data_IF_003940901297
#
_entry.id   IF_003940901297
#
_cell.length_a   1.000
_cell.length_b   1.000
_cell.length_c   1.000
_cell.angle_alpha   90.00
_cell.angle_beta   90.00
_cell.angle_gamma   90.00
#
_symmetry.space_group_name_H-M   'P 1'
#
loop_
_entity.id
_entity.type
_entity.pdbx_description
1 polymer ?
#
# COMPACT_ATOMS: atom_id res chain seq x y z
N UNK A 1 7.42 -24.66 3.43
CA UNK A 1 7.55 -23.92 2.44
C UNK A 1 6.49 -23.00 2.12
N UNK A 2 4.96 -23.71 2.25
CA UNK A 2 3.79 -23.13 1.89
C UNK A 2 3.43 -21.40 2.79
N UNK A 3 4.13 -21.65 4.17
CA UNK A 3 3.36 -20.33 4.62
C UNK A 3 4.39 -19.11 4.50
N UNK A 4 5.64 -19.53 4.42
CA UNK A 4 6.18 -18.13 3.90
C UNK A 4 5.63 -17.85 2.17
N UNK A 5 5.14 -18.56 1.36
CA UNK A 5 5.10 -18.33 0.57
C UNK A 5 3.48 -17.42 0.52
N UNK A 6 2.52 -18.04 1.46
CA UNK A 6 1.44 -17.13 1.19
C UNK A 6 1.80 -15.77 1.93
N UNK A 7 2.94 -15.28 3.05
CA UNK A 7 3.17 -14.03 3.49
C UNK A 7 3.43 -13.65 2.00
N UNK A 8 4.37 -14.05 1.54
CA UNK A 8 4.96 -13.06 0.44
C UNK A 8 3.73 -12.91 -0.48
N UNK A 9 2.98 -14.06 -0.85
CA UNK A 9 1.95 -13.02 -1.86
C UNK A 9 1.00 -12.06 -1.08
N UNK A 10 0.42 -12.27 0.19
CA UNK A 10 0.15 -11.20 0.87
C UNK A 10 1.19 -9.69 0.72
N UNK A 11 2.30 -9.61 0.71
CA UNK A 11 3.17 -8.38 0.87
C UNK A 11 3.11 -8.03 -0.95
N UNK A 12 2.91 -9.24 -2.19
CA UNK A 12 3.47 -8.05 -3.15
C UNK A 12 2.16 -8.20 -3.14
N UNK A 13 0.60 -8.59 -3.04
CA UNK A 13 -0.73 -8.08 -3.59
C UNK A 13 -0.87 -6.68 -2.99
N UNK A 14 -0.34 -6.51 -1.39
CA UNK A 14 -0.60 -5.13 -0.87
C UNK A 14 0.16 -4.29 -1.65
N UNK A 15 1.46 -4.14 -2.56
CA UNK A 15 2.41 -3.57 -3.09
C UNK A 15 1.04 -3.25 -4.98
N UNK A 16 1.21 -4.53 -5.41
CA UNK A 16 0.36 -4.18 -6.51
C UNK A 16 -1.11 -3.78 -6.39
N UNK A 17 -2.01 -4.41 -5.26
CA UNK A 17 -3.44 -3.68 -5.20
C UNK A 17 -3.42 -2.16 -5.39
N UNK A 18 -1.91 -1.43 -4.17
CA UNK A 18 -2.34 -0.03 -4.31
C UNK A 18 -1.45 0.54 -5.29
N UNK A 19 -0.66 -0.24 -5.98
CA UNK A 19 -0.09 0.50 -6.71
C UNK A 19 -0.95 0.47 -8.26
N UNK A 20 -2.11 -0.64 -8.86
CA UNK A 20 -2.79 -0.64 -9.60
C UNK A 20 -3.83 0.48 -9.07
N UNK A 21 -4.47 0.74 -7.67
CA UNK A 21 -5.09 1.91 -7.49
C UNK A 21 -4.77 3.28 -7.88
N UNK A 22 -3.33 3.69 -7.42
CA UNK A 22 -2.70 4.84 -7.44
C UNK A 22 -2.66 5.21 -9.00
N UNK A 23 -1.90 3.87 -9.81
CA UNK A 23 -2.01 4.21 -11.60
C UNK A 23 -3.41 4.67 -12.34
N UNK A 24 -4.44 4.05 -11.58
CA UNK A 24 -5.75 4.21 -12.24
C UNK A 24 -5.86 6.03 -11.97
N UNK A 25 -6.04 6.13 -10.52
CA UNK A 25 -5.75 7.28 -10.05
C UNK A 25 -5.31 8.31 -10.87
N UNK A 26 -3.90 8.44 -10.93
CA UNK A 26 -2.95 9.42 -11.53
C UNK A 26 -3.26 9.23 -12.79
N UNK A 27 -3.78 8.02 -13.79
CA UNK A 27 -4.28 8.65 -15.01
C UNK A 27 -5.44 9.45 -15.38
N UNK A 28 -6.45 9.64 -13.93
CA UNK A 28 -7.59 9.99 -14.48
C UNK A 28 -7.08 11.67 -13.92
N UNK A 29 -6.05 12.06 -12.90
CA UNK A 29 -5.88 13.22 -12.76
C UNK A 29 -5.08 14.03 -13.66
N UNK A 30 -4.00 12.72 -14.14
CA UNK A 30 -2.87 13.66 -15.64
C UNK A 30 -3.76 13.40 -16.89
N UNK A 31 -4.75 13.01 -17.22
CA UNK A 31 -5.50 13.44 -18.05
C UNK A 31 -6.49 14.63 -17.79
N UNK A 32 -6.77 15.08 -17.33
CA UNK A 32 -7.82 15.93 -16.65
C UNK A 32 -6.37 17.40 -16.40
N UNK A 33 -5.57 17.62 -16.07
CA UNK A 33 -4.60 17.93 -15.63
C UNK A 33 -4.11 18.81 -17.34
N UNK A 34 -3.50 17.87 -18.04
CA UNK A 34 -3.24 18.18 -19.05
C UNK A 34 -4.32 18.76 -19.89
N UNK A 35 -5.53 18.20 -20.33
CA UNK A 35 -6.55 19.11 -21.06
C UNK A 35 -6.70 20.51 -20.51
N UNK A 36 -6.30 20.60 -19.21
CA UNK A 36 -6.41 22.30 -18.26
C UNK A 36 -5.02 22.66 -18.77
N UNK A 37 -4.02 22.73 -19.07
CA UNK A 37 -2.70 23.11 -18.98
C UNK A 37 -2.80 23.18 -20.45
N UNK A 38 -3.32 22.48 -22.06
CA UNK A 38 -3.80 23.10 -23.40
C UNK A 38 -4.49 23.73 -23.42
N UNK A 39 -5.42 23.95 -22.45
CA UNK A 39 -6.12 25.83 -22.37
C UNK A 39 -5.53 26.74 -21.93
N UNK A 40 -4.68 26.81 -20.82
CA UNK A 40 -4.06 27.44 -20.06
C UNK A 40 -2.78 26.88 -18.96
N UNK A 41 -1.48 26.67 -19.71
CA UNK A 41 -0.37 26.53 -19.08
C UNK A 41 0.06 27.17 -17.91
N UNK A 42 -0.44 28.54 -17.51
CA UNK A 42 0.23 29.11 -16.29
C UNK A 42 -0.67 28.50 -15.20
N UNK A 43 -1.97 27.48 -15.49
CA UNK A 43 -2.66 27.29 -14.53
C UNK A 43 -1.69 25.52 -13.92
N UNK A 44 -0.43 25.27 -14.58
CA UNK A 44 0.30 24.35 -13.65
C UNK A 44 0.32 23.85 -12.59
N UNK A 45 0.84 25.41 -11.77
CA UNK A 45 1.47 25.15 -10.27
C UNK A 45 -0.12 25.40 -9.40
N UNK A 46 -1.15 24.86 -10.33
CA UNK A 46 -2.63 25.12 -9.45
C UNK A 46 -3.07 23.54 -9.41
N UNK A 47 -2.94 23.02 -10.55
CA UNK A 47 -3.44 21.28 -10.18
C UNK A 47 -2.36 20.83 -10.31
N UNK A 48 -1.24 20.80 -10.25
CA UNK A 48 0.14 19.84 -10.32
C UNK A 48 -0.21 19.25 -8.92
N UNK A 49 -0.40 19.88 -7.71
CA UNK A 49 -0.65 18.85 -6.45
C UNK A 49 -1.94 18.21 -6.66
N UNK A 50 -3.06 18.49 -6.72
CA UNK A 50 -4.23 18.21 -7.17
C UNK A 50 -4.36 17.01 -7.96
N UNK A 51 -3.14 16.72 -8.77
CA UNK A 51 -2.30 15.80 -10.02
C UNK A 51 -1.60 14.25 -9.22
N UNK A 52 -1.37 15.24 -8.23
CA UNK A 52 0.03 13.90 -7.75
C UNK A 52 -1.08 13.26 -6.47
N UNK A 53 -1.64 13.75 -5.83
CA UNK A 53 -2.37 12.95 -4.61
C UNK A 53 -2.94 11.67 -4.69
N UNK A 54 -3.24 11.15 -6.02
CA UNK A 54 -3.27 9.57 -5.62
C UNK A 54 -2.10 8.60 -6.15
N UNK A 55 -0.91 9.07 -5.97
CA UNK A 55 0.61 8.48 -5.26
C UNK A 55 0.61 8.06 -4.59
N UNK A 56 -0.02 9.00 -3.39
CA UNK A 56 0.26 8.42 -2.02
C UNK A 56 0.03 7.42 -1.27
N UNK A 57 -0.92 6.60 -2.03
CA UNK A 57 -1.42 4.98 -1.70
C UNK A 57 -0.74 4.10 -2.11
N UNK A 58 -0.12 4.12 -3.31
CA UNK A 58 1.24 3.33 -3.99
C UNK A 58 2.32 3.26 -2.65
N UNK A 59 2.61 4.38 -2.46
CA UNK A 59 4.02 4.33 -1.56
C UNK A 59 3.52 3.98 -0.41
N UNK A 60 2.07 4.01 -0.02
CA UNK A 60 1.76 3.04 1.41
C UNK A 60 1.93 2.10 1.60
N UNK A 61 1.04 1.50 0.50
CA UNK A 61 1.14 -0.04 0.15
C UNK A 61 2.27 -0.67 -0.06
N UNK A 62 3.80 0.34 -0.78
CA UNK A 62 4.80 -0.58 -0.65
C UNK A 62 5.59 -0.60 0.48
N UNK A 63 5.57 0.96 1.39
CA UNK A 63 5.80 0.75 2.24
C UNK A 63 5.55 -0.26 3.69
N UNK A 64 4.31 -0.98 3.06
CA UNK A 64 3.80 -1.74 4.68
C UNK A 64 4.32 -3.19 3.68
N UNK A 65 4.32 -3.35 2.30
CA UNK A 65 4.77 -4.38 1.74
C UNK A 65 6.96 -4.47 2.39
N UNK A 66 7.43 -3.55 2.64
CA UNK A 66 8.67 -3.75 3.01
C UNK A 66 8.78 -4.19 4.45
N UNK A 67 7.85 -3.07 5.12
CA UNK A 67 7.51 -3.75 6.84
C UNK A 67 7.23 -4.72 7.03
N UNK A 68 6.29 -5.90 6.15
CA UNK A 68 5.84 -6.85 6.46
C UNK A 68 6.85 -8.06 6.15
N UNK A 69 8.12 -7.49 5.20
CA UNK A 69 8.88 -8.54 4.59
C UNK A 69 9.49 -8.93 5.54
N UNK A 70 10.32 -7.97 6.95
CA UNK A 70 10.68 -8.09 8.00
C UNK A 70 10.04 -8.91 9.00
N UNK A 71 8.73 -9.49 8.99
CA UNK A 71 8.27 -10.43 10.05
C UNK A 71 8.24 -11.80 9.33
N UNK A 72 8.99 -12.03 8.21
CA UNK A 72 8.99 -13.66 7.54
C UNK A 72 10.32 -14.05 7.76
N UNK A 73 10.78 -15.13 7.88
CA UNK A 73 11.98 -15.60 7.90
C UNK A 73 12.38 -15.81 6.50
N UNK A 74 13.90 -15.44 6.38
CA UNK A 74 14.60 -15.52 4.94
C UNK A 74 14.98 -16.83 4.46
N UNK A 75 15.05 -17.29 3.19
CA UNK A 75 14.95 -18.90 2.93
C UNK A 75 16.33 -19.33 3.24
N UNK A 76 17.32 -18.39 3.64
CA UNK A 76 18.70 -18.61 3.97
C UNK A 76 19.14 -18.73 4.84
N UNK A 77 18.03 -18.47 6.01
CA UNK A 77 17.76 -18.71 7.53
C UNK A 77 16.93 -19.91 8.21
N UNK A 78 16.39 -20.42 6.87
CA UNK A 78 15.68 -21.51 7.16
C UNK A 78 16.44 -23.09 6.16
N UNK A 79 17.58 -22.44 5.54
CA UNK A 79 18.02 -23.64 4.91
C UNK A 79 19.00 -24.61 5.82
N UNK A 80 18.77 -25.56 5.38
CA UNK A 80 19.60 -26.63 6.48
C UNK A 80 19.05 -27.53 7.88
N UNK A 81 18.10 -26.16 8.22
CA UNK A 81 17.46 -26.30 9.30
C UNK A 81 15.80 -27.26 9.56
N UNK A 82 15.72 -27.86 10.44
CA UNK A 82 14.54 -28.69 10.38
C UNK A 82 13.67 -27.80 11.10
N UNK A 83 12.49 -27.45 10.17
CA UNK A 83 11.85 -26.03 10.69
C UNK A 83 9.77 -26.84 11.19
N UNK A 84 9.42 -26.10 11.82
CA UNK A 84 8.02 -26.17 12.21
C UNK A 84 7.26 -25.63 11.22
N UNK A 85 6.45 -26.53 11.02
CA UNK A 85 5.83 -25.99 9.39
C UNK A 85 4.50 -25.73 9.41
N UNK A 86 4.38 -25.96 11.00
CA UNK A 86 2.77 -25.37 11.44
C UNK A 86 3.23 -23.69 11.77
N UNK A 87 4.11 -23.79 12.80
CA UNK A 87 4.36 -21.95 12.83
C UNK A 87 4.57 -21.12 11.84
N UNK A 88 5.43 -22.16 11.02
CA UNK A 88 5.55 -21.00 9.33
C UNK A 88 4.71 -20.78 8.89
N UNK A 89 3.44 -21.75 8.70
CA UNK A 89 2.05 -21.75 8.80
C UNK A 89 1.04 -20.21 9.13
N UNK A 90 1.54 -20.42 9.91
CA UNK A 90 0.89 -19.47 11.18
C UNK A 90 1.40 -18.27 10.75
N UNK A 91 2.67 -18.16 10.52
CA UNK A 91 3.16 -16.87 10.92
C UNK A 91 3.02 -16.30 9.31
N UNK A 92 2.79 -16.61 8.19
CA UNK A 92 2.47 -16.84 6.93
C UNK A 92 1.12 -15.58 6.73
N UNK A 93 -0.01 -16.72 7.51
CA UNK A 93 -1.00 -15.90 7.32
C UNK A 93 -1.76 -14.64 8.05
N UNK A 94 -0.69 -15.10 9.22
CA UNK A 94 -0.08 -13.66 9.89
C UNK A 94 -0.04 -12.19 9.51
N UNK A 95 1.23 -12.32 8.29
CA UNK A 95 1.54 -11.40 7.78
C UNK A 95 0.27 -11.22 6.47
N UNK A 96 0.04 -11.95 5.85
CA UNK A 96 -1.43 -11.87 4.80
C UNK A 96 -2.03 -11.26 5.35
N UNK A 97 -2.45 -10.89 6.32
CA UNK A 97 -3.66 -11.00 6.86
C UNK A 97 -3.78 -9.43 7.60
N UNK A 98 -2.53 -9.35 8.48
CA UNK A 98 -2.12 -7.59 8.92
C UNK A 98 -1.94 -6.80 7.64
N UNK A 99 -1.55 -7.32 6.70
CA UNK A 99 -1.31 -6.08 5.41
C UNK A 99 -2.77 -5.75 4.35
N UNK A 100 -3.57 -6.95 4.46
CA UNK A 100 -4.60 -6.79 3.72
C UNK A 100 -5.83 -5.45 4.02
N UNK A 101 -5.55 -4.78 5.19
CA UNK A 101 -6.25 -3.46 5.66
C UNK A 101 -5.88 -2.07 4.27
N UNK A 102 -4.54 -2.56 4.67
CA UNK A 102 -3.86 -1.17 3.79
C UNK A 102 -4.02 -1.48 2.26
N UNK A 103 -3.73 -3.25 1.89
CA UNK A 103 -4.08 -3.74 0.35
C UNK A 103 -5.57 -3.09 -0.60
N UNK A 104 -6.81 -3.44 0.66
CA UNK A 104 -8.08 -2.84 -0.11
C UNK A 104 -8.26 -1.69 -0.03
N UNK A 105 -8.09 -0.91 1.33
CA UNK A 105 -8.49 0.19 1.87
C UNK A 105 -7.54 0.95 0.55
N UNK A 106 -6.26 0.99 0.49
CA UNK A 106 -5.32 1.97 -0.32
C UNK A 106 -5.84 1.66 -1.80
N UNK A 107 -5.81 0.71 -2.16
CA UNK A 107 -5.98 0.61 -3.81
C UNK A 107 -7.99 1.42 -3.80
N UNK A 108 -8.64 1.08 -3.20
CA UNK A 108 -10.04 1.33 -3.68
C UNK A 108 -9.66 3.06 -3.28
N UNK A 109 -9.51 3.60 -2.31
CA UNK A 109 -9.60 5.07 -1.84
C UNK A 109 -8.23 5.74 -2.97
N UNK A 110 -7.08 5.24 -3.26
CA UNK A 110 -6.92 5.81 -4.51
C UNK A 110 -7.43 5.98 -5.87
N UNK A 111 -8.08 4.88 -6.18
CA UNK A 111 -8.99 4.96 -7.59
C UNK A 111 -9.67 6.68 -7.28
N UNK A 112 -10.75 6.28 -5.97
CA UNK A 112 -11.47 6.96 -5.77
C UNK A 112 -11.29 8.76 -5.73
N UNK A 113 -10.33 8.62 -5.20
CA UNK A 113 -9.42 9.86 -5.12
C UNK A 113 -8.85 10.64 -6.32
N UNK A 114 -8.25 9.70 -6.94
CA UNK A 114 -8.10 9.83 -8.25
C UNK A 114 -9.24 10.73 -9.25
N UNK A 115 -10.38 9.78 -9.09
CA UNK A 115 -11.95 10.44 -9.60
C UNK A 115 -12.07 12.07 -9.15
N UNK A 116 -12.21 12.04 -7.83
CA UNK A 116 -12.68 13.38 -6.91
C UNK A 116 -11.44 14.77 -7.58
N UNK A 117 -10.15 14.02 -7.55
CA UNK A 117 -8.76 14.85 -7.83
C UNK A 117 -9.25 15.74 -9.14
N UNK A 118 -9.25 14.25 -10.13
CA UNK A 118 -9.73 15.13 -11.09
C UNK A 118 -10.95 15.88 -11.76
N UNK A 119 -12.11 15.65 -11.31
CA UNK A 119 -13.15 17.08 -11.03
C UNK A 119 -12.66 18.32 -10.28
N UNK A 120 -12.02 18.28 -9.21
CA UNK A 120 -11.66 18.99 -8.65
C UNK A 120 -10.53 20.09 -9.98
N UNK A 121 -9.49 19.14 -10.56
CA UNK A 121 -8.62 20.23 -11.68
C UNK A 121 -9.77 20.45 -12.79
N UNK A 122 -10.73 19.80 -13.17
CA UNK A 122 -11.74 20.62 -14.20
C UNK A 122 -12.19 21.72 -13.57
N UNK A 123 -12.52 21.50 -12.13
CA UNK A 123 -13.26 22.66 -11.55
C UNK A 123 -12.21 23.76 -11.30
N UNK A 124 -10.60 24.01 -11.20
CA UNK A 124 -9.70 24.74 -11.03
C UNK A 124 -9.11 25.32 -12.56
N UNK A 125 -9.62 24.91 -13.72
CA UNK A 125 -9.42 25.12 -14.98
C UNK A 125 -10.18 26.13 -15.19
N UNK A 126 -11.62 26.25 -14.43
CA UNK A 126 -12.46 27.12 -15.07
C UNK A 126 -12.41 28.17 -14.06
N UNK A 127 -12.13 28.32 -12.74
CA UNK A 127 -12.13 29.17 -11.78
C UNK A 127 -10.35 28.88 -10.66
N UNK A 128 -9.60 29.23 -11.07
CA UNK A 128 -8.27 28.90 -10.30
C UNK A 128 -8.16 29.60 -9.42
N UNK A 129 -9.13 30.48 -9.16
CA UNK A 129 -8.85 30.52 -7.18
C UNK A 129 -9.46 29.48 -6.22
N UNK A 130 -10.42 28.61 -6.54
CA UNK A 130 -10.66 27.41 -5.98
C UNK A 130 -9.76 26.23 -5.53
N UNK A 131 -8.79 26.00 -6.41
CA UNK A 131 -7.53 25.59 -6.28
C UNK A 131 -7.23 24.68 -4.62
N UNK A 132 -6.86 26.08 -3.56
CA UNK A 132 -6.85 25.64 -2.27
C UNK A 132 -8.04 24.81 -1.66
N UNK A 133 -9.23 25.33 -2.40
CA UNK A 133 -10.66 24.63 -1.43
C UNK A 133 -10.85 23.42 -2.38
N UNK A 134 -10.59 23.17 -3.41
CA UNK A 134 -10.76 22.16 -4.47
C UNK A 134 -9.84 21.05 -4.12
N UNK A 135 -8.76 21.69 -2.94
CA UNK A 135 -7.71 20.28 -2.56
C UNK A 135 -8.84 19.16 -1.26
N UNK A 136 -9.48 20.09 -0.18
CA UNK A 136 -10.28 19.43 0.64
C UNK A 136 -11.04 18.35 0.28
N UNK A 137 -11.44 18.41 -1.02
CA UNK A 137 -12.49 16.93 -1.51
C UNK A 137 -11.46 15.80 -1.62
N UNK A 138 -10.30 15.44 -2.14
CA UNK A 138 -9.53 14.52 -2.80
C UNK A 138 -9.20 14.44 -1.11
N UNK A 139 -8.53 15.31 -0.23
CA UNK A 139 -7.72 14.86 1.04
C UNK A 139 -8.59 13.93 1.90
N UNK A 140 -10.02 14.51 1.69
CA UNK A 140 -10.69 13.88 2.43
C UNK A 140 -10.99 11.96 2.53
N UNK A 141 -10.67 11.69 1.09
CA UNK A 141 -10.57 10.47 0.49
C UNK A 141 -9.05 9.75 1.23
N UNK A 142 -8.12 10.33 1.16
CA UNK A 142 -7.04 10.09 1.68
C UNK A 142 -7.07 9.45 3.03
N UNK A 143 -7.58 9.97 3.92
CA UNK A 143 -7.71 10.02 4.81
C UNK A 143 -8.20 8.11 5.72
N UNK A 144 -8.63 7.29 4.57
CA UNK A 144 -9.45 6.06 4.37
C UNK A 144 -8.09 5.37 4.48
N UNK A 145 -7.61 5.94 3.21
CA UNK A 145 -5.88 5.21 2.94
C UNK A 145 -4.90 5.68 4.28
N UNK A 146 -4.70 6.16 5.05
CA UNK A 146 -4.28 6.60 6.32
C UNK A 146 -5.23 5.33 7.08
N UNK A 147 -6.31 5.44 7.74
CA UNK A 147 -6.61 4.23 8.31
C UNK A 147 -6.35 2.97 7.92
N UNK A 148 -6.46 2.47 6.83
CA UNK A 148 -5.73 1.08 6.21
C UNK A 148 -4.25 1.35 6.58
N UNK A 149 -3.49 1.92 6.35
CA UNK A 149 -1.69 2.39 6.73
C UNK A 149 -1.92 1.93 8.36
N UNK A 150 -2.33 2.71 8.91
CA UNK A 150 -2.37 2.45 10.25
C UNK A 150 -2.75 0.89 11.19
N UNK A 151 -4.03 0.95 10.78
CA UNK A 151 -4.37 -0.73 11.07
C UNK A 151 -3.11 -1.43 10.58
N UNK A 152 -2.90 -1.40 9.51
CA UNK A 152 -1.70 -3.05 8.85
C UNK A 152 -0.34 -2.74 9.86
N UNK A 153 0.03 -1.67 10.17
CA UNK A 153 1.30 -1.14 10.98
C UNK A 153 1.01 -1.59 12.32
N UNK A 154 -0.27 -1.57 12.80
CA UNK A 154 -0.79 -2.09 14.37
C UNK A 154 -0.77 -3.92 14.30
N UNK A 155 -1.41 -4.33 13.20
CA UNK A 155 -1.37 -5.45 13.08
C UNK A 155 0.05 -6.53 12.80
N UNK A 156 0.81 -5.57 12.16
CA UNK A 156 2.05 -5.84 11.78
C UNK A 156 3.05 -6.53 13.00
N UNK A 157 2.69 -4.76 13.75
CA UNK A 157 3.22 -5.10 15.11
C UNK A 157 3.10 -6.58 15.97
N UNK A 158 1.69 -6.87 16.23
CA UNK A 158 1.35 -7.88 16.64
C UNK A 158 1.73 -9.27 16.33
N UNK A 159 2.25 -9.58 14.84
CA UNK A 159 2.68 -10.54 14.37
C UNK A 159 4.23 -11.05 15.07
N UNK A 160 4.50 -11.85 15.74
CA UNK A 160 5.50 -12.25 16.49
C UNK A 160 6.35 -12.74 15.58
N UNK A 161 7.59 -11.95 16.11
CA UNK A 161 8.79 -11.77 15.15
C UNK A 161 9.48 -13.16 15.07
N UNK A 162 9.32 -13.62 14.14
CA UNK A 162 9.77 -15.20 14.26
C UNK A 162 11.69 -15.63 14.39
N UNK A 163 11.79 -15.61 15.86
CA UNK A 163 13.01 -15.81 15.55
C UNK A 163 13.62 -17.04 15.19
N UNK A 164 14.31 -17.26 14.07
CA UNK A 164 14.92 -18.45 13.20
C UNK A 164 14.98 -19.68 14.51
N UNK A 165 15.36 -18.92 16.17
CA UNK A 165 15.53 -20.39 17.05
C UNK A 165 14.84 -20.62 17.84
N UNK A 166 13.18 -20.36 17.32
CA UNK A 166 11.97 -20.55 17.60
C UNK A 166 11.28 -21.67 16.55
N UNK A 167 11.68 -21.49 15.27
CA UNK A 167 11.32 -22.04 14.49
C UNK A 167 12.00 -23.35 14.20
N UNK A 168 13.04 -23.32 14.70
CA UNK A 168 13.82 -24.81 14.09
C UNK A 168 13.51 -25.51 15.56
N UNK A 169 13.26 -26.71 14.88
CA UNK A 169 13.24 -28.07 15.88
C UNK A 169 14.61 -28.37 16.37
N UNK A 170 14.97 -28.53 17.48
CA UNK A 170 16.48 -29.43 17.88
C UNK A 170 16.12 -30.34 17.25
N UNK A 171 17.21 -30.97 16.59
CA UNK A 171 17.55 -32.19 16.31
C UNK A 171 17.98 -33.11 17.77
N UNK A 172 17.08 -33.55 17.85
CA UNK A 172 17.72 -34.39 19.14
C UNK A 172 18.02 -35.43 18.79
N UNK A 173 19.48 -35.63 18.79
CA UNK A 173 20.56 -37.59 18.32
C UNK A 173 19.37 -38.46 18.82
N UNK A 174 18.95 -39.58 17.69
CA UNK A 174 18.69 -40.50 18.21
C UNK A 174 19.66 -41.50 19.62
N UNK A 175 18.82 -42.10 20.51
CA UNK A 175 19.13 -42.93 21.17
C UNK A 175 20.52 -44.14 21.00
#
# INVERSE_FOLDING_TARGET
MTGLTIGIIGLALCAILCGIGSGLGLRATGSAATGVMAEDPSKFSKVIVLALLPATQGIYGFVIAILGAGYLPTATALAGQTVDAAQIMSQGWNVFWAVMPMAIGGAVSAYLQGKTAAAAIMGVGKKGEISSKALIFPAMIEFYALLGLVVSILLLGNVPVSNVSQIVVPVIPAP
#
